data_IF_890664066192
#
_entry.id   IF_890664066192
#
_cell.length_a   1.000
_cell.length_b   1.000
_cell.length_c   1.000
_cell.angle_alpha   90.00
_cell.angle_beta   90.00
_cell.angle_gamma   90.00
#
_symmetry.space_group_name_H-M   'P 1'
#
loop_
_entity.id
_entity.type
_entity.pdbx_description
1 polymer ?
#
# COMPACT_ATOMS: atom_id res chain seq x y z
N UNK A 1 31.46 32.84 4.27
CA UNK A 1 30.29 32.46 3.39
C UNK A 1 30.59 32.25 1.77
N UNK A 2 31.61 33.62 1.12
CA UNK A 2 32.46 33.58 0.05
C UNK A 2 33.11 32.32 -0.38
N UNK A 3 33.30 31.34 0.52
CA UNK A 3 34.20 30.05 0.24
C UNK A 3 33.41 28.74 -0.11
N UNK A 4 32.25 28.73 0.86
CA UNK A 4 31.77 26.89 0.73
C UNK A 4 30.97 27.00 -1.12
N UNK A 5 30.83 28.17 -2.12
CA UNK A 5 30.14 27.88 -3.13
C UNK A 5 31.61 27.20 -4.11
N UNK A 6 33.04 27.97 -4.20
CA UNK A 6 33.75 27.58 -4.36
C UNK A 6 34.32 26.07 -3.72
N UNK A 7 34.37 25.63 -2.55
CA UNK A 7 34.46 24.26 -2.07
C UNK A 7 33.45 23.46 -2.85
N UNK A 8 32.30 23.51 -2.85
CA UNK A 8 31.51 23.11 -3.58
C UNK A 8 31.49 22.55 -4.92
N UNK A 9 31.80 23.79 -5.79
CA UNK A 9 32.43 23.82 -7.13
C UNK A 9 34.25 23.24 -7.37
N UNK A 10 34.96 22.93 -6.51
CA UNK A 10 36.01 22.63 -6.61
C UNK A 10 35.49 20.98 -6.04
N UNK A 11 34.30 20.15 -5.35
CA UNK A 11 34.46 19.30 -4.95
C UNK A 11 33.57 18.32 -6.11
N UNK A 12 32.69 19.28 -7.09
CA UNK A 12 31.92 18.42 -8.45
C UNK A 12 33.24 18.33 -9.84
N UNK A 13 34.04 19.10 -9.51
CA UNK A 13 35.67 18.92 -10.69
C UNK A 13 36.29 17.65 -10.18
N UNK A 14 36.17 17.95 -8.57
CA UNK A 14 37.78 16.50 -8.50
C UNK A 14 36.10 15.38 -8.49
N UNK A 15 35.25 15.15 -8.29
CA UNK A 15 34.33 13.86 -8.93
C UNK A 15 34.18 13.72 -9.85
N UNK A 16 34.06 14.43 -11.13
CA UNK A 16 34.34 14.16 -12.75
C UNK A 16 35.71 13.84 -13.11
N UNK A 17 37.18 14.10 -12.01
CA UNK A 17 38.48 13.86 -12.36
C UNK A 17 38.03 12.40 -12.62
N UNK A 18 37.99 11.53 -11.01
CA UNK A 18 37.51 9.76 -11.23
C UNK A 18 36.50 9.47 -11.06
N UNK A 19 35.95 9.42 -12.70
CA UNK A 19 34.54 9.11 -12.72
C UNK A 19 34.30 7.82 -12.07
N UNK A 20 35.04 6.24 -12.57
CA UNK A 20 34.56 4.78 -12.50
C UNK A 20 34.90 4.60 -11.08
N UNK A 21 35.74 5.40 -10.42
CA UNK A 21 35.78 5.38 -9.17
C UNK A 21 34.43 5.84 -8.31
N UNK A 22 34.09 6.92 -8.83
CA UNK A 22 32.94 7.59 -7.77
C UNK A 22 31.92 6.90 -8.11
N UNK A 23 31.51 6.46 -9.05
CA UNK A 23 30.41 6.23 -9.50
C UNK A 23 30.19 4.15 -9.09
N UNK A 24 31.48 3.65 -8.66
CA UNK A 24 31.59 2.90 -8.11
C UNK A 24 31.04 2.72 -6.48
N UNK A 25 31.70 3.53 -6.10
CA UNK A 25 31.54 4.43 -4.78
C UNK A 25 29.84 4.76 -4.37
N UNK A 26 29.30 5.15 -5.22
CA UNK A 26 28.03 5.79 -5.33
C UNK A 26 26.83 4.37 -5.30
N UNK A 27 26.88 3.41 -6.07
CA UNK A 27 26.30 2.49 -6.03
C UNK A 27 25.76 1.84 -5.00
N UNK A 28 26.31 1.60 -3.63
CA UNK A 28 26.07 1.24 -2.44
C UNK A 28 24.91 1.89 -1.95
N UNK A 29 25.00 3.61 -2.27
CA UNK A 29 24.39 4.42 -1.75
C UNK A 29 22.84 4.66 -2.14
N UNK A 30 23.06 4.31 -3.28
CA UNK A 30 22.23 4.82 -4.36
C UNK A 30 21.02 3.59 -4.23
N UNK A 31 21.85 2.25 -4.21
CA UNK A 31 20.77 0.96 -4.02
C UNK A 31 20.47 1.21 -2.62
N UNK A 32 21.44 1.49 -1.52
CA UNK A 32 20.63 1.34 -0.76
C UNK A 32 19.33 2.59 -0.18
N UNK A 33 19.27 3.95 -1.54
CA UNK A 33 18.15 4.69 -0.68
C UNK A 33 17.24 4.29 -1.94
N UNK A 34 17.53 4.13 -3.01
CA UNK A 34 16.33 3.18 -3.72
C UNK A 34 15.47 2.33 -2.89
N UNK A 35 15.87 1.26 -2.76
CA UNK A 35 15.35 0.19 -1.67
C UNK A 35 14.54 0.80 -0.93
N UNK A 36 14.74 1.73 0.36
CA UNK A 36 14.21 2.59 1.17
C UNK A 36 12.88 3.01 0.72
N UNK A 37 13.13 3.95 -0.23
CA UNK A 37 11.93 4.92 -1.20
C UNK A 37 11.10 4.20 -1.85
N UNK A 38 11.68 3.45 -2.68
CA UNK A 38 10.39 2.42 -3.13
C UNK A 38 9.30 1.26 -2.29
N UNK A 39 10.23 0.95 -0.89
CA UNK A 39 9.42 0.22 -0.06
C UNK A 39 8.33 1.13 0.88
N UNK A 40 8.99 2.59 1.07
CA UNK A 40 8.34 3.81 2.05
C UNK A 40 7.17 4.27 0.99
N UNK A 41 7.26 4.36 -0.35
CA UNK A 41 6.02 4.82 -1.26
C UNK A 41 5.11 3.76 -1.50
N UNK A 42 5.89 2.68 -1.63
CA UNK A 42 4.64 1.25 -1.49
C UNK A 42 4.09 1.20 -0.50
N UNK A 43 4.20 1.16 0.55
CA UNK A 43 4.02 0.84 1.53
C UNK A 43 2.22 2.01 2.10
N UNK A 44 3.15 3.24 2.17
CA UNK A 44 2.34 4.61 2.42
C UNK A 44 1.09 4.59 1.05
N UNK A 45 1.37 4.20 0.29
CA UNK A 45 0.73 4.13 -0.86
C UNK A 45 -0.51 3.17 -0.67
N UNK A 46 -0.14 1.72 -0.45
CA UNK A 46 -0.86 0.72 0.39
C UNK A 46 -2.07 1.30 1.45
N UNK A 47 -1.20 2.13 2.19
CA UNK A 47 -1.95 2.58 3.14
C UNK A 47 -2.71 3.30 3.41
N UNK A 48 -2.61 4.17 2.40
CA UNK A 48 -3.16 5.27 1.72
C UNK A 48 -4.75 4.78 1.01
N UNK A 49 -4.38 3.90 -0.02
CA UNK A 49 -5.53 3.30 -0.92
C UNK A 49 -6.32 2.44 0.03
N UNK A 50 -6.09 1.40 1.29
CA UNK A 50 -6.41 0.45 2.17
C UNK A 50 -7.61 1.40 3.34
N UNK A 51 -6.87 2.89 3.54
CA UNK A 51 -7.46 3.60 4.25
C UNK A 51 -8.85 4.57 3.27
N UNK A 52 -8.63 4.85 2.52
CA UNK A 52 -9.54 5.56 1.60
C UNK A 52 -10.78 4.34 1.25
N UNK A 53 -10.49 3.25 1.01
CA UNK A 53 -11.65 2.21 0.89
C UNK A 53 -12.30 2.21 1.75
N UNK A 54 -11.47 2.48 3.27
CA UNK A 54 -12.41 2.45 4.39
C UNK A 54 -13.47 3.44 4.85
N UNK A 55 -13.01 4.57 4.67
CA UNK A 55 -13.52 5.77 4.38
C UNK A 55 -15.14 5.12 4.24
N UNK A 56 -15.02 4.84 2.42
CA UNK A 56 -16.14 4.54 1.52
C UNK A 56 -17.01 3.82 2.16
N UNK A 57 -16.40 2.80 3.05
CA UNK A 57 -17.36 1.66 3.76
C UNK A 57 -18.31 2.37 4.37
N UNK A 58 -18.45 3.73 4.85
CA UNK A 58 -19.28 4.23 6.09
C UNK A 58 -18.98 3.52 7.72
N UNK A 59 -17.86 3.59 7.67
CA UNK A 59 -16.89 3.59 9.24
C UNK A 59 -16.60 5.20 9.48
N UNK A 60 -17.61 6.10 9.18
CA UNK A 60 -17.80 7.64 9.55
C UNK A 60 -17.36 7.58 10.90
N UNK A 61 -17.41 9.15 11.62
CA UNK A 61 -16.69 9.11 12.98
C UNK A 61 -18.01 8.90 13.80
N UNK A 62 -19.26 8.74 13.09
CA UNK A 62 -20.32 8.61 14.22
C UNK A 62 -20.95 7.09 13.85
N UNK A 63 -20.84 6.18 13.02
CA UNK A 63 -21.47 4.98 12.59
C UNK A 63 -20.65 4.34 13.06
N UNK A 64 -20.92 2.76 13.06
CA UNK A 64 -20.46 1.64 13.13
C UNK A 64 -21.40 0.27 13.06
N UNK A 65 -20.36 -0.47 12.63
CA UNK A 65 -21.05 -1.47 12.17
C UNK A 65 -21.17 -3.12 12.60
N UNK A 66 -22.33 -3.30 12.68
CA UNK A 66 -22.48 -4.74 13.78
C UNK A 66 -23.39 -5.90 12.86
N UNK A 67 -22.05 -7.01 12.63
CA UNK A 67 -22.06 -8.28 11.40
C UNK A 67 -22.67 -9.20 12.56
N UNK A 68 -22.98 -9.84 11.49
CA UNK A 68 -23.89 -11.73 11.74
C UNK A 68 -23.13 -12.38 11.54
N UNK A 69 -22.59 -13.41 11.73
CA UNK A 69 -22.21 -14.57 11.15
C UNK A 69 -22.77 -15.80 12.12
N UNK A 70 -23.20 -16.61 11.14
CA UNK A 70 -24.00 -17.95 11.25
C UNK A 70 -22.57 -18.81 11.99
N UNK A 71 -23.34 -20.00 12.59
CA UNK A 71 -22.78 -20.92 13.38
C UNK A 71 -22.10 -21.73 12.58
N UNK A 72 -22.19 -22.17 12.08
CA UNK A 72 -21.30 -22.81 10.46
C UNK A 72 -19.95 -22.12 9.58
N UNK A 73 -19.97 -20.49 9.87
CA UNK A 73 -19.03 -19.70 9.43
C UNK A 73 -19.02 -19.51 7.74
N UNK A 74 -20.68 -20.15 6.99
CA UNK A 74 -20.64 -19.88 5.95
C UNK A 74 -22.13 -18.93 5.80
N UNK A 75 -21.87 -18.25 4.47
CA UNK A 75 -22.83 -16.85 4.25
C UNK A 75 -24.37 -17.00 5.27
N UNK A 76 -25.18 -15.73 5.15
CA UNK A 76 -26.62 -16.26 5.61
C UNK A 76 -27.09 -16.61 4.45
N UNK A 77 -28.21 -18.01 5.03
CA UNK A 77 -29.22 -17.90 3.91
C UNK A 77 -30.27 -16.89 3.36
N UNK A 78 -30.68 -16.62 4.71
CA UNK A 78 -31.53 -15.55 4.87
C UNK A 78 -31.66 -14.35 5.93
N UNK A 79 -31.96 -13.29 5.64
CA UNK A 79 -31.44 -12.08 6.22
C UNK A 79 -31.69 -12.22 7.52
N UNK A 80 -30.64 -12.32 8.38
CA UNK A 80 -31.08 -12.53 10.04
C UNK A 80 -31.27 -11.08 10.68
N UNK A 81 -31.54 -9.87 10.06
CA UNK A 81 -32.00 -8.47 10.22
C UNK A 81 -33.71 -8.42 9.96
N UNK A 82 -34.50 -8.40 10.77
CA UNK A 82 -35.82 -7.72 10.88
C UNK A 82 -36.08 -6.47 11.08
N UNK A 83 -36.68 -6.15 10.86
CA UNK A 83 -37.70 -4.83 11.38
C UNK A 83 -37.46 -4.60 13.29
N UNK A 84 -37.77 -5.84 13.20
CA UNK A 84 -37.71 -5.85 15.17
C UNK A 84 -36.12 -5.40 15.50
N UNK A 85 -35.74 -6.01 15.23
CA UNK A 85 -33.45 -5.99 15.46
C UNK A 85 -33.31 -4.81 15.36
N UNK A 86 -33.60 -3.53 14.47
CA UNK A 86 -33.70 -2.74 14.04
C UNK A 86 -34.29 -1.50 15.04
N UNK A 87 -35.33 -2.31 15.63
CA UNK A 87 -35.98 -1.60 16.76
C UNK A 87 -35.57 -1.91 17.93
N UNK A 88 -35.08 -2.84 18.35
CA UNK A 88 -33.58 -3.27 19.26
C UNK A 88 -32.87 -2.55 19.50
N UNK A 89 -31.44 -2.40 18.27
CA UNK A 89 -30.80 -1.55 18.23
C UNK A 89 -31.02 0.03 18.53
N UNK A 90 -31.93 0.25 18.08
CA UNK A 90 -32.56 1.61 18.04
C UNK A 90 -33.37 2.35 19.67
N UNK A 91 -33.12 1.31 20.90
CA UNK A 91 -33.18 1.35 21.83
C UNK A 91 -32.35 1.56 23.03
N UNK A 92 -31.21 1.29 22.24
CA UNK A 92 -30.02 1.43 22.79
C UNK A 92 -29.42 2.40 23.19
N UNK A 93 -29.12 3.45 24.32
CA UNK A 93 -28.63 4.37 24.78
C UNK A 93 -27.27 4.62 23.72
N UNK A 94 -27.25 5.85 22.67
CA UNK A 94 -25.95 6.48 22.06
C UNK A 94 -26.42 5.98 20.67
N UNK A 95 -27.26 5.21 20.10
CA UNK A 95 -27.75 5.25 19.03
C UNK A 95 -28.73 6.05 18.47
N UNK A 96 -28.47 6.75 17.67
CA UNK A 96 -29.82 7.30 16.65
C UNK A 96 -30.40 6.88 15.55
N UNK A 97 -29.31 5.87 14.71
CA UNK A 97 -30.67 5.44 14.26
C UNK A 97 -29.92 4.37 13.51
N UNK A 98 -30.77 2.75 13.11
CA UNK A 98 -30.35 1.51 12.94
C UNK A 98 -30.86 1.63 11.43
N UNK A 99 -30.15 0.80 9.71
CA UNK A 99 -30.11 0.65 9.34
C UNK A 99 -29.80 -0.67 8.51
N UNK A 100 -30.08 -1.57 7.77
CA UNK A 100 -29.39 -2.69 7.02
C UNK A 100 -28.26 -2.16 5.53
N UNK A 101 -27.02 -2.51 6.26
CA UNK A 101 -25.87 -1.81 5.58
C UNK A 101 -25.88 -2.57 3.80
N UNK A 102 -26.31 -1.59 3.04
CA UNK A 102 -26.15 -2.20 1.35
C UNK A 102 -24.73 -1.51 1.22
N UNK A 103 -24.04 -2.64 0.75
CA UNK A 103 -23.37 -2.22 -0.08
C UNK A 103 -23.18 -2.71 -1.52
N UNK A 104 -22.71 -1.98 -2.43
CA UNK A 104 -22.42 -2.69 -3.72
C UNK A 104 -21.13 -3.30 -3.85
N UNK A 105 -20.26 -3.26 -2.79
CA UNK A 105 -18.94 -4.26 -3.03
C UNK A 105 -19.39 -5.60 -1.97
N UNK A 106 -20.85 -6.26 -1.54
CA UNK A 106 -20.91 -6.78 -0.55
C UNK A 106 -21.35 -7.84 -1.88
N UNK A 107 -20.98 -9.67 -1.44
CA UNK A 107 -21.56 -10.61 -2.09
C UNK A 107 -22.80 -10.87 -1.55
N UNK A 108 -23.48 -11.15 -2.91
CA UNK A 108 -25.43 -12.15 -2.80
C UNK A 108 -24.95 -13.06 -2.70
N UNK A 109 -25.49 -13.94 -1.70
CA UNK A 109 -25.85 -15.89 -2.35
C UNK A 109 -26.71 -15.90 -3.03
N UNK A 110 -26.30 -16.74 -3.96
CA UNK A 110 -27.83 -16.95 -4.97
C UNK A 110 -26.95 -18.62 -5.33
N UNK A 111 -28.35 -19.08 -5.85
CA UNK A 111 -27.65 -20.56 -6.68
C UNK A 111 -27.72 -20.27 -7.89
N UNK A 112 -26.99 -21.10 -8.63
CA UNK A 112 -26.36 -21.21 -9.86
C UNK A 112 -26.93 -22.68 -10.29
N UNK A 113 -27.18 -22.70 -11.55
CA UNK A 113 -28.28 -23.82 -12.20
C UNK A 113 -26.85 -23.87 -13.70
N UNK A 114 -26.54 -24.78 -13.99
CA UNK A 114 -26.54 -24.95 -15.75
C UNK A 114 -27.25 -26.72 -15.90
N UNK A 115 -27.06 -27.09 -17.61
CA UNK A 115 -27.28 -27.96 -17.67
C UNK A 115 -26.98 -29.05 -16.88
N UNK A 116 -25.36 -29.01 -16.87
CA UNK A 116 -24.71 -30.12 -16.05
C UNK A 116 -24.41 -29.95 -14.42
N UNK A 117 -24.84 -28.94 -13.79
CA UNK A 117 -24.01 -28.52 -12.55
C UNK A 117 -24.83 -27.56 -12.28
N UNK A 118 -25.49 -27.85 -10.06
CA UNK A 118 -25.57 -26.98 -9.40
C UNK A 118 -24.72 -26.39 -8.49
N UNK A 119 -25.17 -25.30 -7.96
CA UNK A 119 -23.73 -24.58 -6.90
C UNK A 119 -24.42 -23.40 -6.14
N UNK A 120 -23.30 -23.05 -5.56
CA UNK A 120 -23.86 -21.96 -5.10
C UNK A 120 -22.76 -20.69 -5.68
N UNK A 121 -22.98 -19.25 -5.85
CA UNK A 121 -22.42 -18.53 -6.34
C UNK A 121 -22.49 -17.28 -5.28
N UNK A 122 -21.53 -16.48 -5.22
CA UNK A 122 -21.19 -15.12 -4.68
C UNK A 122 -21.55 -13.82 -5.74
N UNK A 123 -22.72 -13.75 -6.12
CA UNK A 123 -22.95 -12.09 -6.56
C UNK A 123 -22.18 -10.74 -6.28
N UNK A 124 -21.78 -9.78 -7.09
CA UNK A 124 -20.77 -8.89 -6.86
C UNK A 124 -21.43 -7.54 -7.34
N UNK A 125 -22.13 -6.70 -7.39
CA UNK A 125 -22.48 -5.79 -7.95
C UNK A 125 -22.08 -4.47 -8.50
N UNK A 126 -21.32 -4.28 -9.89
CA UNK A 126 -20.79 -3.50 -10.08
C UNK A 126 -21.24 -2.64 -11.29
N UNK A 127 -20.87 -1.17 -11.60
CA UNK A 127 -21.67 -0.48 -12.88
C UNK A 127 -20.94 -0.57 -13.95
N UNK A 128 -19.69 -1.28 -14.07
CA UNK A 128 -18.90 -1.73 -15.25
C UNK A 128 -17.86 -2.89 -14.45
N UNK A 129 -17.61 -3.28 -15.61
CA UNK A 129 -15.93 -4.75 -15.75
C UNK A 129 -15.92 -4.59 -17.19
N UNK A 130 -15.19 -4.07 -17.20
CA UNK A 130 -14.46 -3.61 -18.96
C UNK A 130 -13.09 -3.94 -19.19
N UNK A 131 -12.39 -4.64 -18.17
CA UNK A 131 -10.96 -5.91 -18.08
C UNK A 131 -10.86 -6.93 -17.73
N UNK A 132 -11.93 -8.08 -18.36
CA UNK A 132 -11.87 -9.42 -17.87
C UNK A 132 -10.56 -10.38 -19.12
N UNK A 133 -10.09 -10.79 -18.03
CA UNK A 133 -8.70 -12.25 -18.75
C UNK A 133 -9.53 -12.60 -20.22
N UNK A 134 -10.68 -12.66 -20.33
CA UNK A 134 -11.33 -13.20 -21.80
C UNK A 134 -12.66 -12.90 -21.62
N UNK A 135 -12.86 -12.20 -22.92
CA UNK A 135 -14.52 -11.24 -23.44
C UNK A 135 -14.22 -9.85 -23.57
N UNK A 136 -15.18 -9.75 -23.39
CA UNK A 136 -15.70 -8.34 -23.47
C UNK A 136 -16.31 -7.67 -21.95
N UNK A 137 -16.77 -8.43 -21.69
CA UNK A 137 -17.08 -7.69 -19.59
C UNK A 137 -18.60 -7.05 -20.57
N UNK A 138 -18.83 -6.23 -19.38
CA UNK A 138 -19.77 -4.90 -19.35
C UNK A 138 -19.62 -3.82 -19.38
N UNK A 139 -20.50 -2.84 -19.97
CA UNK A 139 -20.24 -1.45 -19.62
C UNK A 139 -21.06 -0.45 -18.90
N UNK A 140 -21.19 0.90 -18.80
CA UNK A 140 -22.57 1.69 -18.28
C UNK A 140 -23.77 1.30 -18.93
N UNK A 141 -23.49 1.27 -20.37
CA UNK A 141 -24.85 1.47 -20.80
C UNK A 141 -25.59 0.28 -20.44
N UNK A 142 -24.66 -1.44 -20.60
CA UNK A 142 -25.29 -2.38 -20.70
C UNK A 142 -25.89 -2.33 -18.75
N UNK A 143 -25.35 -1.60 -17.63
CA UNK A 143 -25.87 -1.30 -16.45
C UNK A 143 -27.16 -0.69 -16.52
N UNK A 144 -27.35 0.37 -17.46
CA UNK A 144 -28.51 1.25 -17.48
C UNK A 144 -29.65 1.00 -18.62
N UNK A 145 -29.41 -0.14 -19.47
CA UNK A 145 -30.42 -0.82 -20.01
C UNK A 145 -30.57 -2.32 -19.42
N UNK A 146 -30.19 -2.43 -18.13
CA UNK A 146 -30.23 -3.80 -17.55
C UNK A 146 -30.28 -5.29 -18.27
N UNK A 147 -29.66 -4.80 -19.19
CA UNK A 147 -28.87 -5.76 -19.94
C UNK A 147 -28.92 -7.69 -18.50
N UNK A 148 -28.95 -8.83 -19.28
CA UNK A 148 -29.41 -9.87 -18.34
C UNK A 148 -27.59 -10.38 -18.80
N UNK A 149 -26.45 -9.44 -18.44
CA UNK A 149 -24.95 -10.35 -18.74
C UNK A 149 -24.50 -10.03 -17.32
N UNK A 150 -23.50 -11.20 -17.40
CA UNK A 150 -22.52 -11.41 -16.25
C UNK A 150 -20.54 -11.65 -16.52
N UNK A 151 -19.87 -11.44 -16.12
CA UNK A 151 -19.08 -11.89 -16.00
C UNK A 151 -18.73 -12.96 -14.60
N UNK A 152 -17.51 -13.94 -14.92
CA UNK A 152 -17.87 -14.95 -13.96
C UNK A 152 -15.75 -15.74 -13.55
N UNK A 153 -16.17 -15.66 -12.61
CA UNK A 153 -14.27 -16.32 -11.94
C UNK A 153 -13.97 -17.56 -12.78
N UNK A 154 -12.85 -17.85 -12.99
CA UNK A 154 -12.19 -18.66 -13.65
C UNK A 154 -12.51 -20.24 -12.95
N UNK A 155 -12.76 -20.17 -11.40
CA UNK A 155 -13.62 -21.63 -11.36
C UNK A 155 -14.92 -21.99 -11.80
N UNK A 156 -15.71 -20.82 -11.95
CA UNK A 156 -16.80 -21.01 -12.21
C UNK A 156 -16.74 -21.63 -14.03
N UNK A 157 -16.02 -20.89 -14.78
CA UNK A 157 -15.90 -21.08 -15.90
C UNK A 157 -15.35 -22.73 -16.20
N UNK A 158 -14.45 -22.92 -15.28
CA UNK A 158 -13.59 -24.32 -15.46
C UNK A 158 -14.78 -25.23 -14.49
N UNK A 159 -15.46 -25.21 -13.98
CA UNK A 159 -16.03 -26.52 -13.07
C UNK A 159 -17.09 -26.39 -13.75
N UNK A 160 -18.26 -25.37 -14.06
CA UNK A 160 -19.55 -24.91 -14.55
C UNK A 160 -19.10 -25.78 -16.52
N UNK A 161 -18.40 -25.12 -16.90
CA UNK A 161 -18.28 -24.62 -18.54
C UNK A 161 -17.18 -25.40 -19.09
N UNK A 162 -16.43 -26.07 -18.33
CA UNK A 162 -15.00 -26.72 -18.67
C UNK A 162 -14.22 -25.44 -19.78
N UNK A 163 -13.96 -24.27 -19.47
CA UNK A 163 -13.71 -23.20 -20.23
C UNK A 163 -14.53 -23.07 -20.92
N UNK A 164 -15.18 -23.51 -21.02
CA UNK A 164 -16.15 -22.67 -22.52
C UNK A 164 -17.21 -21.98 -21.89
N UNK A 165 -17.39 -20.79 -21.40
CA UNK A 165 -18.14 -20.20 -20.73
C UNK A 165 -19.06 -18.88 -21.39
N UNK A 166 -18.27 -18.29 -22.51
CA UNK A 166 -18.65 -17.05 -22.98
C UNK A 166 -19.47 -17.25 -23.97
N UNK A 167 -20.82 -16.34 -24.02
CA UNK A 167 -21.75 -16.45 -24.62
C UNK A 167 -23.17 -17.65 -24.22
N UNK A 168 -22.75 -18.42 -23.43
CA UNK A 168 -23.50 -19.47 -22.67
C UNK A 168 -23.91 -18.65 -21.64
N UNK A 169 -25.20 -19.24 -21.50
CA UNK A 169 -25.85 -19.16 -20.80
C UNK A 169 -25.80 -19.60 -18.81
N UNK A 170 -26.01 -18.60 -17.96
CA UNK A 170 -25.81 -19.52 -16.85
C UNK A 170 -27.34 -18.90 -16.13
N UNK A 171 -27.82 -20.06 -15.26
CA UNK A 171 -28.85 -19.35 -14.65
C UNK A 171 -28.37 -19.15 -13.08
N UNK A 172 -29.42 -18.54 -12.46
CA UNK A 172 -29.13 -17.57 -11.49
C UNK A 172 -30.33 -18.10 -10.37
N UNK A 173 -31.13 -18.30 -9.34
CA UNK A 173 -32.05 -18.53 -9.38
C UNK A 173 -33.50 -18.35 -10.68
N UNK A 174 -33.39 -19.52 -11.17
CA UNK A 174 -34.16 -19.62 -12.28
C UNK A 174 -34.39 -18.70 -13.09
N UNK A 175 -33.21 -17.41 -12.86
CA UNK A 175 -33.01 -16.18 -14.31
C UNK A 175 -32.02 -16.35 -14.67
N UNK A 176 -31.91 -16.63 -16.30
CA UNK A 176 -30.82 -17.28 -17.12
C UNK A 176 -30.40 -15.44 -17.83
N UNK A 177 -28.65 -15.61 -17.33
CA UNK A 177 -27.89 -14.71 -17.70
C UNK A 177 -27.07 -14.62 -18.73
N UNK A 178 -26.48 -13.96 -20.01
CA UNK A 178 -25.07 -14.27 -20.78
C UNK A 178 -23.94 -13.96 -20.11
N UNK A 179 -23.12 -15.21 -19.87
CA UNK A 179 -21.24 -14.71 -19.70
C UNK A 179 -20.69 -14.33 -20.50
N UNK A 180 -20.87 -12.87 -20.54
CA UNK A 180 -19.79 -12.05 -21.74
C UNK A 180 -18.38 -11.80 -21.39
N UNK A 181 -17.42 -12.58 -20.08
CA UNK A 181 -16.40 -12.51 -19.79
C UNK A 181 -15.82 -13.39 -18.59
N UNK A 182 -14.76 -13.83 -18.53
CA UNK A 182 -14.43 -14.86 -17.37
C UNK A 182 -13.06 -13.41 -16.97
N UNK A 183 -13.42 -13.31 -15.63
CA UNK A 183 -12.32 -12.93 -14.91
C UNK A 183 -11.41 -13.39 -13.79
N UNK A 184 -10.54 -13.51 -13.00
CA UNK A 184 -9.47 -13.81 -12.57
C UNK A 184 -9.69 -13.30 -10.79
N UNK A 185 -10.70 -13.01 -9.91
CA UNK A 185 -11.41 -12.95 -8.39
C UNK A 185 -10.72 -13.54 -7.94
N UNK A 186 -9.02 -13.53 -7.25
CA UNK A 186 -8.32 -13.99 -6.98
C UNK A 186 -8.80 -13.90 -5.24
N UNK A 187 -9.84 -12.76 -4.83
CA UNK A 187 -10.24 -12.69 -3.26
C UNK A 187 -11.56 -13.29 -3.32
N UNK A 188 -12.54 -13.43 -4.38
CA UNK A 188 -13.40 -13.68 -4.39
C UNK A 188 -13.55 -15.27 -5.39
N UNK A 189 -13.43 -16.12 -4.72
CA UNK A 189 -13.57 -17.17 -5.70
C UNK A 189 -15.21 -17.83 -6.16
N UNK A 190 -15.30 -18.24 -7.22
CA UNK A 190 -16.74 -18.50 -7.35
C UNK A 190 -17.51 -17.14 -7.84
N UNK A 191 -17.09 -16.36 -7.80
CA UNK A 191 -17.93 -14.68 -7.87
C UNK A 191 -18.34 -14.66 -9.52
N UNK A 192 -19.52 -14.17 -8.91
CA UNK A 192 -20.38 -13.65 -10.63
C UNK A 192 -20.70 -12.09 -10.70
N UNK A 193 -19.90 -11.31 -11.35
CA UNK A 193 -19.99 -9.89 -11.28
C UNK A 193 -21.34 -9.24 -12.32
N UNK A 194 -22.05 -8.66 -11.97
CA UNK A 194 -23.30 -8.33 -12.49
C UNK A 194 -23.54 -6.72 -12.13
N UNK A 195 -24.55 -6.30 -13.55
CA UNK A 195 -24.70 -5.13 -13.71
C UNK A 195 -25.82 -4.55 -12.74
N UNK A 196 -24.98 -3.35 -11.72
CA UNK A 196 -25.88 -2.96 -10.81
C UNK A 196 -27.19 -2.93 -10.70
N UNK A 197 -27.70 -2.44 -11.95
CA UNK A 197 -29.23 -2.17 -12.13
C UNK A 197 -30.30 -3.25 -12.21
N UNK A 198 -29.66 -4.34 -13.13
CA UNK A 198 -29.22 -5.76 -13.59
C UNK A 198 -29.87 -6.40 -12.30
N UNK A 199 -29.31 -6.07 -11.31
CA UNK A 199 -29.22 -6.92 -10.03
C UNK A 199 -30.37 -6.56 -9.86
N UNK A 200 -30.45 -5.43 -8.99
CA UNK A 200 -31.53 -4.68 -7.97
C UNK A 200 -33.08 -4.86 -9.11
N UNK A 201 -33.68 -5.20 -10.28
CA UNK A 201 -34.16 -5.42 -10.36
C UNK A 201 -34.95 -6.31 -10.88
N UNK A 202 -33.80 -7.89 -10.77
CA UNK A 202 -34.21 -9.15 -11.25
C UNK A 202 -33.82 -9.71 -9.97
N UNK A 203 -32.67 -9.48 -8.52
CA UNK A 203 -32.05 -10.03 -7.97
C UNK A 203 -32.49 -9.48 -6.83
N UNK A 204 -33.49 -8.38 -6.28
CA UNK A 204 -33.25 -7.49 -5.27
C UNK A 204 -33.69 -8.47 -3.86
N UNK A 205 -34.07 -9.49 -3.97
CA UNK A 205 -34.82 -10.18 -2.86
C UNK A 205 -33.50 -11.32 -2.63
N UNK A 206 -32.69 -11.07 -3.30
CA UNK A 206 -31.62 -11.97 -2.36
C UNK A 206 -31.24 -11.33 -1.03
N UNK A 207 -30.35 -12.41 -0.11
CA UNK A 207 -29.30 -12.22 0.88
C UNK A 207 -28.06 -11.61 0.43
N UNK A 208 -27.60 -10.92 1.46
CA UNK A 208 -26.02 -10.64 1.48
C UNK A 208 -25.13 -11.53 1.87
N UNK A 209 -24.29 -12.19 1.72
CA UNK A 209 -23.20 -13.13 2.46
C UNK A 209 -22.99 -12.98 3.65
N UNK A 210 -22.86 -11.79 4.57
CA UNK A 210 -22.41 -11.14 5.63
C UNK A 210 -23.30 -10.10 5.95
N UNK A 211 -24.37 -10.30 6.05
CA UNK A 211 -25.47 -9.18 6.12
C UNK A 211 -24.97 -8.23 7.80
N UNK A 212 -24.75 -7.11 7.60
CA UNK A 212 -24.57 -6.48 8.59
C UNK A 212 -25.81 -4.95 8.90
N UNK A 213 -25.27 -4.83 10.49
CA UNK A 213 -26.18 -3.54 10.86
C UNK A 213 -25.39 -2.35 10.96
N UNK A 214 -26.26 -1.60 9.96
CA UNK A 214 -24.91 -0.12 10.45
C UNK A 214 -26.04 0.96 11.52
N UNK A 215 -25.24 1.28 12.48
CA UNK A 215 -25.20 1.94 13.37
C UNK A 215 -25.38 3.56 13.01
N UNK A 216 -25.98 4.44 13.18
CA UNK A 216 -25.43 6.08 13.44
C UNK A 216 -25.84 6.43 14.61
N UNK A 217 -24.74 7.25 15.15
CA UNK A 217 -24.29 6.93 16.88
C UNK A 217 -24.90 8.31 16.98
N UNK A 218 -24.48 9.19 18.47
CA UNK A 218 -24.40 9.98 19.13
C UNK A 218 -23.26 10.79 19.10
N UNK A 219 -22.86 12.33 18.70
CA UNK A 219 -21.63 12.46 18.62
C UNK A 219 -21.08 12.50 19.66
N UNK A 220 -19.88 11.73 20.39
CA UNK A 220 -19.10 11.63 21.30
C UNK A 220 -19.09 10.47 22.14
N UNK A 221 -20.33 9.46 21.66
CA UNK A 221 -20.39 8.06 22.13
C UNK A 221 -19.28 7.35 21.59
N UNK A 222 -18.70 6.53 22.63
CA UNK A 222 -17.57 5.25 22.52
C UNK A 222 -18.54 3.92 21.35
N UNK A 223 -18.19 4.37 20.29
CA UNK A 223 -18.48 3.36 19.50
C UNK A 223 -18.23 1.80 19.66
N UNK A 224 -17.40 1.16 20.34
CA UNK A 224 -17.13 0.07 20.43
C UNK A 224 -18.19 -0.58 21.92
N UNK A 225 -18.16 0.53 22.57
CA UNK A 225 -18.92 0.01 24.33
C UNK A 225 -20.71 0.32 23.33
N UNK A 226 -20.87 1.29 22.88
CA UNK A 226 -22.62 1.09 21.53
C UNK A 226 -23.10 -0.34 21.62
N UNK A 227 -22.10 -0.09 20.41
CA UNK A 227 -22.04 -1.74 19.65
C UNK A 227 -21.78 -2.59 19.90
N UNK A 228 -21.49 -3.29 21.04
CA UNK A 228 -21.05 -4.06 21.95
C UNK A 228 -22.53 -4.63 22.99
N UNK A 229 -22.84 -3.50 22.78
CA UNK A 229 -24.50 -3.40 23.91
C UNK A 229 -25.30 -3.61 23.39
N UNK A 230 -25.17 -3.53 21.26
CA UNK A 230 -26.30 -3.86 20.42
C UNK A 230 -26.41 -4.77 19.95
N UNK A 231 -25.26 -5.83 20.05
CA UNK A 231 -24.70 -7.08 19.80
C UNK A 231 -24.86 -8.01 20.74
N UNK A 232 -24.95 -7.13 21.89
CA UNK A 232 -25.52 -8.47 22.93
C UNK A 232 -27.06 -8.14 23.35
N UNK A 233 -27.47 -7.66 22.43
CA UNK A 233 -29.24 -7.13 22.70
C UNK A 233 -30.10 -8.02 21.54
N UNK A 234 -29.35 -7.88 20.16
CA UNK A 234 -29.29 -8.97 19.19
C UNK A 234 -28.97 -10.12 19.74
N UNK A 235 -28.02 -10.41 20.13
CA UNK A 235 -27.98 -12.12 20.69
C UNK A 235 -28.55 -12.77 21.35
N UNK A 236 -29.65 -12.10 22.37
CA UNK A 236 -30.72 -12.49 23.24
C UNK A 236 -32.02 -12.42 22.69
N UNK A 237 -32.35 -11.76 21.80
CA UNK A 237 -33.74 -11.33 21.36
C UNK A 237 -33.49 -10.99 19.52
N UNK A 238 -32.98 -11.46 18.94
CA UNK A 238 -32.78 -11.17 17.91
C UNK A 238 -32.93 -12.17 16.75
N UNK A 239 -33.58 -12.08 15.66
CA UNK A 239 -34.19 -12.61 15.06
C UNK A 239 -33.25 -14.18 14.42
N UNK A 240 -31.81 -13.53 14.06
CA UNK A 240 -30.95 -14.36 13.61
C UNK A 240 -29.92 -15.39 14.55
N UNK A 241 -30.44 -14.70 15.96
CA UNK A 241 -29.59 -15.13 17.22
C UNK A 241 -29.72 -16.91 17.43
N UNK A 242 -30.81 -17.72 17.11
CA UNK A 242 -30.89 -18.99 16.73
C UNK A 242 -29.89 -19.75 15.89
N UNK A 243 -29.68 -19.14 14.93
CA UNK A 243 -28.71 -19.81 14.06
C UNK A 243 -26.95 -19.10 13.67
N UNK A 244 -26.96 -17.92 14.53
CA UNK A 244 -26.06 -17.23 14.72
C UNK A 244 -25.05 -16.20 15.92
N UNK A 245 -24.68 -15.47 15.32
CA UNK A 245 -23.86 -14.85 16.41
C UNK A 245 -23.89 -13.24 15.77
N UNK A 246 -24.58 -12.07 16.24
CA UNK A 246 -24.33 -11.26 16.10
C UNK A 246 -22.95 -10.54 16.63
N UNK A 247 -22.18 -9.71 16.08
CA UNK A 247 -20.88 -9.13 16.89
C UNK A 247 -20.63 -7.65 16.20
N UNK A 248 -19.85 -6.79 16.71
CA UNK A 248 -19.27 -5.82 16.21
C UNK A 248 -18.01 -6.11 16.15
N UNK A 249 -17.23 -5.48 14.74
CA UNK A 249 -15.96 -5.87 14.71
C UNK A 249 -15.32 -4.21 14.52
N UNK A 250 -14.50 -3.94 15.40
CA UNK A 250 -13.71 -2.56 15.20
C UNK A 250 -12.81 -2.95 14.40
N UNK A 251 -13.09 -1.95 12.90
CA UNK A 251 -12.58 -2.30 12.13
C UNK A 251 -11.34 -0.91 11.75
N UNK A 252 -11.35 -0.36 13.01
CA UNK A 252 -10.17 0.68 12.99
C UNK A 252 -9.41 0.11 13.94
N UNK A 253 -9.51 -0.67 14.67
CA UNK A 253 -8.70 -1.47 15.26
C UNK A 253 -7.96 -2.66 14.70
N UNK A 254 -8.54 -3.34 13.91
CA UNK A 254 -7.68 -4.09 12.26
C UNK A 254 -7.31 -3.32 11.50
N UNK A 255 -7.43 -2.03 11.79
CA UNK A 255 -6.82 -1.53 10.63
C UNK A 255 -5.17 -0.88 10.53
N UNK A 256 -5.77 -0.72 12.25
CA UNK A 256 -4.42 0.04 13.27
C UNK A 256 -3.51 -1.40 13.24
N UNK A 257 -3.91 -2.77 13.52
CA UNK A 257 -3.22 -4.09 13.32
C UNK A 257 -2.77 -4.03 11.78
N UNK A 258 -3.01 -3.67 10.58
CA UNK A 258 -2.38 -4.19 9.41
C UNK A 258 -1.36 -3.04 9.35
N UNK A 259 -1.79 -2.12 9.86
CA UNK A 259 -0.95 -0.86 9.59
C UNK A 259 0.43 -1.16 10.46
N UNK A 260 0.18 -1.84 11.75
CA UNK A 260 1.26 -2.22 12.44
C UNK A 260 2.54 -3.41 11.33
N UNK A 261 1.52 -4.61 10.90
CA UNK A 261 2.03 -5.45 10.49
C UNK A 261 3.45 -4.58 8.77
N UNK A 262 2.52 -3.43 7.97
CA UNK A 262 3.35 -2.86 7.49
C UNK A 262 4.57 -1.94 7.94
N UNK A 263 4.58 -1.11 9.27
CA UNK A 263 5.64 -0.92 10.13
C UNK A 263 6.36 -1.83 10.17
N UNK A 264 6.27 -2.97 10.55
CA UNK A 264 7.19 -3.81 10.80
C UNK A 264 8.34 -4.36 9.39
N UNK A 265 7.60 -4.34 8.55
CA UNK A 265 7.65 -4.94 7.02
C UNK A 265 8.90 -3.68 6.94
N UNK A 266 8.38 -2.62 6.57
CA UNK A 266 9.08 -1.18 6.68
C UNK A 266 10.47 -0.93 7.65
N UNK A 267 10.04 -1.38 8.43
CA UNK A 267 11.46 -0.83 9.65
C UNK A 267 12.43 -1.90 9.67
N UNK A 268 11.71 -3.57 8.69
CA UNK A 268 12.59 -4.73 8.66
C UNK A 268 13.71 -4.64 7.32
N UNK A 269 13.27 -4.11 6.40
CA UNK A 269 13.71 -3.00 5.30
C UNK A 269 14.50 -2.13 5.32
N UNK A 270 14.01 -1.14 6.17
CA UNK A 270 15.25 -0.24 6.89
C UNK A 270 16.35 -0.32 7.53
N UNK A 271 16.31 -1.55 8.33
CA UNK A 271 17.41 -2.28 8.71
C UNK A 271 18.71 -2.67 7.87
N UNK A 272 18.14 -3.49 7.16
CA UNK A 272 18.78 -4.41 5.80
C UNK A 272 19.18 -3.31 5.00
N UNK A 273 18.52 -2.37 4.74
CA UNK A 273 19.39 -1.24 3.63
C UNK A 273 20.35 -0.12 4.77
N UNK A 274 19.71 -0.42 5.87
CA UNK A 274 20.60 0.37 6.77
C UNK A 274 22.29 0.00 6.84
N UNK A 275 22.02 -1.22 6.54
CA UNK A 275 23.53 -2.04 7.15
C UNK A 275 24.25 -2.24 5.42
N UNK A 276 23.46 -2.28 4.52
CA UNK A 276 23.90 -1.57 3.24
C UNK A 276 24.22 -0.23 2.49
N UNK A 277 24.08 0.46 3.28
CA UNK A 277 23.96 2.19 3.24
C UNK A 277 25.76 2.02 4.61
N UNK A 278 25.89 1.34 5.55
CA UNK A 278 26.98 1.41 6.53
C UNK A 278 28.24 0.57 5.52
N UNK A 279 27.73 -0.40 4.55
CA UNK A 279 28.68 -1.27 4.15
C UNK A 279 29.19 -0.17 2.74
N UNK A 280 28.06 0.67 2.32
CA UNK A 280 28.27 1.79 1.52
C UNK A 280 29.08 2.66 1.93
N UNK A 281 29.01 3.11 2.96
CA UNK A 281 29.84 4.29 3.72
C UNK A 281 31.05 3.80 4.09
N UNK A 282 31.56 2.87 4.31
CA UNK A 282 33.25 1.83 4.08
C UNK A 282 33.52 2.14 3.10
N UNK A 283 33.06 2.18 2.29
CA UNK A 283 33.51 2.07 0.53
C UNK A 283 33.52 3.58 0.07
N UNK A 284 32.77 4.54 0.85
CA UNK A 284 33.09 6.04 0.89
C UNK A 284 34.27 6.34 1.45
N UNK A 285 34.38 5.60 2.54
CA UNK A 285 35.95 6.22 3.67
C UNK A 285 36.53 5.43 3.05
N UNK A 286 36.74 4.01 2.59
CA UNK A 286 38.53 3.94 1.30
C UNK A 286 38.38 4.72 0.14
N UNK A 287 37.52 4.74 -0.69
CA UNK A 287 37.71 5.74 -1.56
C UNK A 287 38.06 7.13 -1.37
N UNK A 288 37.96 7.84 -0.44
CA UNK A 288 38.40 9.01 0.64
C UNK A 288 39.71 8.87 1.03
N UNK A 289 40.08 8.33 1.59
CA UNK A 289 41.86 7.90 1.85
C UNK A 289 42.34 7.79 0.84
N UNK A 290 42.05 7.13 -0.31
CA UNK A 290 42.44 7.01 -1.47
C UNK A 290 42.44 8.45 -2.27
N UNK A 291 41.66 8.94 -2.15
CA UNK A 291 41.53 9.97 -2.94
C UNK A 291 42.61 11.41 -1.94
N UNK A 292 43.22 11.27 -1.03
CA UNK A 292 44.05 11.94 -0.17
C UNK A 292 45.72 11.67 -0.02
N UNK A 293 45.47 10.51 -0.50
CA UNK A 293 46.75 9.86 -0.89
C UNK A 293 46.88 10.30 -2.03
N UNK A 294 46.12 10.13 -2.96
CA UNK A 294 46.47 10.84 -4.65
C UNK A 294 46.76 12.36 -4.30
N UNK A 295 46.41 12.90 -3.62
CA UNK A 295 46.51 14.34 -3.83
C UNK A 295 47.11 15.05 -2.93
N UNK A 296 48.69 14.05 -2.30
CA UNK A 296 49.28 14.29 -1.24
C UNK A 296 49.69 15.49 -1.19
N UNK A 297 50.57 15.77 -2.68
CA UNK A 297 51.22 16.72 -3.26
C UNK A 297 50.72 18.13 -3.02
N UNK A 298 49.43 18.05 -4.05
CA UNK A 298 48.47 19.06 -3.82
C UNK A 298 48.28 20.02 -2.26
N UNK A 299 47.65 18.84 -1.03
CA UNK A 299 47.71 19.01 0.18
C UNK A 299 48.88 20.12 0.47
N UNK A 300 49.85 19.69 0.68
CA UNK A 300 51.18 20.03 0.69
C UNK A 300 51.91 21.26 0.44
N UNK A 301 51.27 21.65 -1.17
CA UNK A 301 50.83 23.04 -1.63
C UNK A 301 50.59 23.84 -1.05
N UNK A 302 49.55 23.75 -1.00
CA UNK A 302 48.12 24.51 0.20
C UNK A 302 48.38 24.71 1.35
N UNK A 303 49.17 23.99 1.72
CA UNK A 303 49.80 23.81 3.51
C UNK A 303 51.07 25.07 3.59
N UNK A 304 51.62 24.72 2.60
CA UNK A 304 53.21 25.87 2.46
C UNK A 304 52.82 27.03 2.06
N UNK A 305 51.45 27.27 1.43
CA UNK A 305 50.88 28.73 1.09
C UNK A 305 49.77 28.84 2.18
N UNK A 306 49.95 28.50 3.11
CA UNK A 306 49.42 28.84 4.52
C UNK A 306 47.95 28.51 4.47
N UNK A 307 47.31 27.45 4.17
CA UNK A 307 46.20 26.66 4.39
C UNK A 307 46.09 26.45 5.60
N UNK A 308 44.70 26.43 6.52
CA UNK A 308 44.41 25.61 7.82
C UNK A 308 44.62 24.21 7.80
N UNK A 309 44.72 23.49 8.55
CA UNK A 309 44.71 22.07 9.10
C UNK A 309 42.85 21.98 8.64
N UNK A 310 42.02 22.94 9.41
CA UNK A 310 40.92 22.91 9.08
C UNK A 310 40.24 22.89 7.80
N UNK A 311 40.70 24.19 7.20
CA UNK A 311 40.63 24.12 5.58
C UNK A 311 40.24 22.94 4.75
N UNK A 312 41.21 21.95 5.07
CA UNK A 312 41.84 20.76 4.57
C UNK A 312 40.78 20.02 4.70
N UNK A 313 40.37 19.81 6.00
CA UNK A 313 39.34 18.75 6.74
C UNK A 313 38.16 19.48 5.97
N UNK A 314 37.83 20.24 5.86
CA UNK A 314 36.35 21.13 5.44
C UNK A 314 36.58 20.78 3.88
N UNK A 315 37.46 20.57 3.15
CA UNK A 315 37.34 20.69 1.12
C UNK A 315 36.75 19.04 1.06
N UNK A 316 38.01 18.61 2.37
CA UNK A 316 37.63 16.61 1.81
C UNK A 316 36.34 15.93 2.59
N UNK A 317 35.83 17.18 3.52
CA UNK A 317 34.21 16.45 4.34
C UNK A 317 33.09 17.17 3.14
N UNK A 318 33.48 18.07 2.48
CA UNK A 318 32.69 18.33 1.84
C UNK A 318 32.40 17.76 0.36
N UNK A 319 33.35 17.34 -0.52
CA UNK A 319 33.80 16.65 -1.27
C UNK A 319 33.06 15.21 -0.68
N UNK A 320 33.31 14.06 0.40
CA UNK A 320 32.60 13.23 0.45
C UNK A 320 30.75 13.78 0.72
N UNK A 321 30.60 14.87 1.37
CA UNK A 321 29.41 14.60 1.36
C UNK A 321 28.46 15.64 0.14
N UNK A 322 29.19 15.66 -0.27
CA UNK A 322 28.91 15.77 -2.27
C UNK A 322 28.44 14.77 -2.51
N UNK A 323 29.31 13.82 -2.55
CA UNK A 323 29.62 12.44 -3.39
C UNK A 323 27.82 12.10 -2.97
N UNK A 324 28.07 11.43 -1.55
CA UNK A 324 26.82 11.04 -0.95
C UNK A 324 25.71 11.54 -1.23
N UNK A 325 25.69 13.33 -1.07
CA UNK A 325 24.28 13.29 -1.47
C UNK A 325 23.72 13.17 -2.80
N UNK A 326 24.73 13.16 -4.01
CA UNK A 326 24.29 12.80 -5.53
C UNK A 326 23.86 11.68 -5.91
N UNK A 327 24.77 10.75 -4.79
CA UNK A 327 24.54 9.58 -4.70
C UNK A 327 22.73 9.07 -4.06
N UNK A 328 22.34 9.77 -3.40
CA UNK A 328 21.30 9.62 -2.24
C UNK A 328 20.20 10.46 -3.18
N UNK A 329 20.61 11.75 -4.17
CA UNK A 329 19.69 12.27 -5.15
C UNK A 329 19.45 10.93 -5.95
N UNK A 330 20.18 10.50 -6.67
CA UNK A 330 20.12 9.76 -7.92
C UNK A 330 19.39 8.30 -7.18
N UNK A 331 19.28 7.81 -6.50
CA UNK A 331 19.10 6.98 -5.34
C UNK A 331 17.19 7.43 -5.48
N UNK A 332 17.07 8.29 -4.68
CA UNK A 332 15.85 8.83 -4.78
C UNK A 332 15.27 8.46 -5.76
N UNK A 333 15.54 9.52 -7.11
CA UNK A 333 15.32 9.31 -8.67
C UNK A 333 14.69 7.93 -8.99
N UNK A 334 16.00 7.28 -9.03
CA UNK A 334 15.74 5.43 -8.90
C UNK A 334 14.36 4.80 -8.52
N UNK A 335 14.45 5.13 -7.02
CA UNK A 335 13.37 4.45 -6.19
C UNK A 335 12.02 5.04 -6.50
N UNK A 336 12.01 6.45 -7.05
CA UNK A 336 10.54 7.07 -7.22
C UNK A 336 9.92 6.34 -8.92
N UNK A 337 10.99 6.62 -9.72
CA UNK A 337 10.77 5.94 -10.94
C UNK A 337 10.26 4.20 -10.96
N UNK A 338 11.27 3.34 -10.04
CA UNK A 338 10.65 1.85 -9.59
C UNK A 338 9.37 2.12 -8.79
N UNK A 339 9.08 2.74 -8.05
CA UNK A 339 7.39 2.79 -7.44
C UNK A 339 6.70 3.02 -8.76
N UNK A 340 6.89 3.96 -9.45
CA UNK A 340 6.16 4.40 -10.54
C UNK A 340 5.85 3.75 -11.38
N UNK A 341 6.51 2.17 -11.82
CA UNK A 341 7.01 1.39 -12.83
C UNK A 341 5.85 0.40 -11.89
N UNK A 342 5.88 0.32 -11.14
CA UNK A 342 5.06 -0.71 -9.91
C UNK A 342 3.96 -0.18 -10.17
N UNK A 343 3.35 1.18 -9.71
CA UNK A 343 2.03 1.81 -10.17
C UNK A 343 1.35 1.22 -11.41
N UNK A 344 2.27 1.51 -12.42
CA UNK A 344 1.89 1.43 -13.93
C UNK A 344 1.46 -0.25 -14.09
N UNK A 345 2.30 -1.22 -13.57
CA UNK A 345 1.75 -2.55 -13.86
C UNK A 345 0.76 -3.07 -12.91
N UNK A 346 0.56 -2.20 -11.87
CA UNK A 346 -0.56 -2.58 -10.77
C UNK A 346 -1.62 -1.15 -10.38
N UNK A 347 -2.40 -0.97 -11.41
CA UNK A 347 -3.17 0.67 -11.30
C UNK A 347 -4.05 -0.20 -10.60
N UNK A 348 -4.85 -1.29 -10.38
CA UNK A 348 -6.12 -1.77 -9.52
C UNK A 348 -5.58 -1.75 -8.14
N UNK A 349 -4.24 -2.15 -7.72
CA UNK A 349 -3.83 -2.32 -6.34
C UNK A 349 -2.77 -1.39 -5.41
N UNK A 350 -1.92 -0.69 -6.14
CA UNK A 350 -1.41 0.58 -5.16
C UNK A 350 -1.54 1.76 -6.20
N UNK A 351 -1.61 2.90 -5.44
CA UNK A 351 -0.77 3.77 -5.81
C UNK A 351 0.35 4.55 -4.93
N UNK A 352 1.42 4.25 -5.61
CA UNK A 352 2.53 4.91 -4.73
C UNK A 352 2.67 6.38 -4.26
N UNK A 353 2.67 6.78 -3.09
CA UNK A 353 2.91 7.84 -2.13
C UNK A 353 4.03 8.31 -2.13
N UNK A 354 4.74 9.31 -3.08
CA UNK A 354 6.13 9.67 -2.27
C UNK A 354 5.57 10.63 -1.57
N UNK A 355 6.42 10.97 -0.55
CA UNK A 355 6.07 11.83 0.66
C UNK A 355 7.00 12.66 0.52
N UNK A 356 6.94 14.07 0.75
CA UNK A 356 7.94 14.75 1.16
C UNK A 356 9.31 14.30 2.30
N UNK A 357 8.53 13.74 3.54
CA UNK A 357 9.37 12.84 4.02
C UNK A 357 10.34 11.67 3.46
N UNK A 358 9.91 11.02 2.54
CA UNK A 358 10.83 10.15 2.26
C UNK A 358 12.21 11.31 1.27
N UNK A 359 11.77 12.04 1.25
CA UNK A 359 12.93 13.17 0.37
C UNK A 359 13.92 13.55 1.67
N UNK A 360 13.48 14.30 2.55
CA UNK A 360 14.03 14.35 3.84
C UNK A 360 15.42 13.33 4.38
N UNK A 361 14.29 12.13 4.61
CA UNK A 361 15.15 10.95 4.94
C UNK A 361 16.03 10.77 3.92
N UNK A 362 16.02 10.86 2.32
CA UNK A 362 16.95 10.04 1.42
C UNK A 362 18.35 11.52 1.52
N UNK A 363 18.15 12.89 1.75
CA UNK A 363 18.97 13.79 1.58
C UNK A 363 19.41 13.79 3.12
N UNK A 364 18.64 13.32 4.13
CA UNK A 364 19.48 13.46 5.45
C UNK A 364 20.17 12.06 5.76
N UNK A 365 19.88 11.12 5.20
CA UNK A 365 20.90 10.16 5.35
C UNK A 365 21.99 9.77 4.72
N UNK A 366 22.00 9.95 3.32
CA UNK A 366 23.05 10.42 2.78
C UNK A 366 24.28 11.30 3.35
N UNK A 367 23.61 13.00 3.60
CA UNK A 367 24.39 13.67 4.59
C UNK A 367 25.35 13.27 5.54
N UNK A 368 24.37 12.70 6.53
CA UNK A 368 25.21 11.66 7.49
C UNK A 368 26.33 10.88 7.61
N UNK A 369 25.72 10.02 6.04
CA UNK A 369 26.90 8.87 5.43
C UNK A 369 28.14 9.62 5.53
N UNK A 370 28.20 10.98 4.27
CA UNK A 370 28.91 11.75 4.01
C UNK A 370 29.52 12.20 5.54
N UNK A 371 29.03 12.80 6.28
CA UNK A 371 30.05 13.41 7.33
C UNK A 371 30.46 12.43 8.04
N UNK A 372 30.36 10.80 8.65
CA UNK A 372 30.45 9.77 9.87
C UNK A 372 31.84 9.42 9.00
N UNK A 373 31.49 8.85 7.33
CA UNK A 373 32.34 8.11 7.05
C UNK A 373 33.59 8.99 6.12
N UNK A 374 33.38 10.24 5.93
CA UNK A 374 33.90 11.49 5.12
C UNK A 374 35.12 11.89 6.37
N UNK A 375 34.19 12.09 7.59
CA UNK A 375 35.42 12.74 8.56
C UNK A 375 36.60 12.61 8.65
N UNK A 376 36.24 10.81 9.55
CA UNK A 376 38.10 10.17 9.52
C UNK A 376 39.34 10.37 8.28
N UNK A 377 39.16 10.08 7.46
CA UNK A 377 39.95 9.98 6.29
C UNK A 377 40.55 11.71 5.86
N UNK A 378 39.13 12.49 6.18
CA UNK A 378 39.42 14.27 5.95
C UNK A 378 40.46 14.82 7.03
N UNK A 379 40.11 14.27 8.22
CA UNK A 379 41.24 14.49 9.60
C UNK A 379 42.11 14.40 9.34
N UNK A 380 42.70 13.00 9.01
CA UNK A 380 43.59 11.88 8.66
C UNK A 380 44.97 12.61 7.60
N UNK A 381 44.15 12.98 6.46
CA UNK A 381 44.55 14.61 5.30
C UNK A 381 44.94 15.60 5.98
N UNK A 382 43.81 16.06 7.16
CA UNK A 382 44.62 17.27 7.62
C UNK A 382 45.82 17.20 8.44
N UNK A 383 46.15 16.27 9.36
CA UNK A 383 46.83 15.80 9.89
C UNK A 383 48.59 15.42 9.54
N UNK A 384 48.37 15.38 8.20
CA UNK A 384 49.75 14.97 7.90
C UNK A 384 50.86 16.28 7.65
N UNK A 385 52.03 15.72 8.04
CA UNK A 385 52.84 16.67 8.41
C UNK A 385 53.73 16.80 7.15
N UNK A 386 53.86 18.47 6.91
CA UNK A 386 54.49 18.48 5.53
C UNK A 386 56.01 18.03 5.22
N UNK A 387 56.65 17.67 6.12
CA UNK A 387 57.77 16.78 5.70
C UNK A 387 57.82 15.47 5.64
N UNK A 388 56.52 15.06 5.82
CA UNK A 388 56.48 13.66 4.96
C UNK A 388 55.69 13.71 3.98
N UNK A 389 55.52 14.69 3.49
CA UNK A 389 55.11 15.20 2.29
C UNK A 389 55.85 15.40 0.87
N UNK A 390 56.52 15.88 1.19
CA UNK A 390 57.90 16.54 0.63
C UNK A 390 59.27 15.74 0.25
N UNK A 391 59.00 14.78 0.62
CA UNK A 391 60.39 13.43 0.30
C UNK A 391 60.49 12.93 -1.14
#
# INVERSE_FOLDING_TARGET
MKNLSNIIAISFKSILKNKRRNIFTMIGIIIGIAAVITIMSLGNGFKQTASEQFEDTGAGKDSATVNYMTSSGEGAKDNPFSQSDLDIAKQVNGVTDAKIKESDDQGYSAKMTNAQKKGDVSILKKKEMTSPEKGKGFNEDDNELNKKVVTVDDKIAKDVFNNDAIGKTLYIDNQGFEVVGIVNDAMNPSAVHMPSNTFNRYMGQLTQDFPSLQLSLVDGADKKEVADKVAKELNKKGSGAGDGNYSYTDMEEFMKNINKVFDGITYFVAAVAGISLFIAGIGVMNVMYISVTERTEEIAIRRAFGAKARDIEVQFLVESVVLCVIGGIIGLIIGILVASLVDAVTPDYIKSAVSLSSVLIAVGVSTLIGIVFGWIPARSAAKKELIDIIK
#
